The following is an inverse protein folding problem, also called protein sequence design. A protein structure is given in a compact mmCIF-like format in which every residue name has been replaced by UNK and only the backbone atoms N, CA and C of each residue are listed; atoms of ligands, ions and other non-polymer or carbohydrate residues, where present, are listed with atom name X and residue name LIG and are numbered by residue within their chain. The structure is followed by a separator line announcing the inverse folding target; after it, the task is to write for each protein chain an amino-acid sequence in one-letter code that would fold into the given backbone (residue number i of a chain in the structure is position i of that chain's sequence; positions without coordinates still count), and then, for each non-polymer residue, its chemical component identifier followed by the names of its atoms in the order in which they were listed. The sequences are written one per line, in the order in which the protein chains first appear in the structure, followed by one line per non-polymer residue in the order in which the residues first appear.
data_IF_619272039538
#
_entry.id   IF_619272039538
#
_cell.length_a   1.000
_cell.length_b   1.000
_cell.length_c   1.000
_cell.angle_alpha   90.00
_cell.angle_beta   90.00
_cell.angle_gamma   90.00
#
_symmetry.space_group_name_H-M   'P 1'
#
loop_
_entity.id
_entity.type
_entity.pdbx_description
1 polymer ?
#
# COMPACT_ATOMS: atom_id res chain seq x y z
N UNK A 1 66.50 8.72 -14.02
CA UNK A 1 65.42 7.99 -13.72
C UNK A 1 64.31 8.47 -12.60
N UNK A 2 63.16 8.90 -13.13
CA UNK A 2 62.44 9.37 -11.96
C UNK A 2 61.67 8.50 -11.67
N UNK A 3 61.58 8.12 -10.00
CA UNK A 3 60.36 7.28 -9.28
C UNK A 3 59.16 7.85 -8.88
N UNK A 4 58.17 7.48 -9.55
CA UNK A 4 56.95 7.91 -9.50
C UNK A 4 56.25 7.61 -8.33
N UNK A 5 56.19 8.72 -7.32
CA UNK A 5 55.06 8.40 -6.20
C UNK A 5 54.06 7.99 -6.40
N UNK A 6 53.54 6.47 -5.47
CA UNK A 6 52.61 5.78 -5.54
C UNK A 6 51.45 6.64 -4.43
N UNK A 7 50.03 6.78 -4.92
CA UNK A 7 49.38 7.53 -4.39
C UNK A 7 48.07 5.90 -4.32
N UNK A 8 48.46 5.16 -3.85
CA UNK A 8 47.45 3.60 -3.55
C UNK A 8 47.89 3.10 -2.46
N UNK A 9 47.97 3.41 -1.00
CA UNK A 9 47.77 2.34 0.03
C UNK A 9 47.73 3.06 1.36
N UNK A 10 46.69 4.37 1.23
CA UNK A 10 46.11 5.06 2.03
C UNK A 10 44.60 5.17 2.15
N UNK A 11 43.63 4.47 2.18
CA UNK A 11 42.28 4.71 2.00
C UNK A 11 42.09 5.81 1.55
N UNK A 12 40.96 5.86 0.15
CA UNK A 12 40.38 6.64 -0.20
C UNK A 12 39.51 7.40 0.89
N UNK A 13 39.11 8.89 1.06
CA UNK A 13 38.92 9.49 2.22
C UNK A 13 37.36 9.16 1.21
N UNK A 14 36.87 9.15 -0.16
CA UNK A 14 35.99 8.88 -0.14
C UNK A 14 34.76 7.62 0.24
N UNK A 15 35.80 6.87 0.90
CA UNK A 15 35.57 5.82 1.19
C UNK A 15 34.44 6.20 2.44
N UNK A 16 34.66 7.24 3.50
CA UNK A 16 34.27 7.55 4.60
C UNK A 16 32.80 8.28 4.48
N UNK A 17 32.77 8.78 3.42
CA UNK A 17 31.30 9.64 2.54
C UNK A 17 30.49 8.67 2.07
N UNK A 18 30.72 7.45 1.93
CA UNK A 18 29.93 6.13 1.51
C UNK A 18 28.59 5.74 2.54
N UNK A 19 27.41 6.01 2.41
CA UNK A 19 27.01 5.17 3.73
C UNK A 19 26.95 4.08 3.15
N UNK A 20 26.52 3.34 4.18
CA UNK A 20 26.58 1.69 4.60
C UNK A 20 24.73 1.86 4.44
N UNK A 21 24.07 1.02 3.38
CA UNK A 21 23.28 0.85 3.05
C UNK A 21 23.18 0.06 4.79
N UNK A 22 22.25 0.61 5.80
CA UNK A 22 21.61 -0.64 6.85
C UNK A 22 20.72 -1.52 6.44
N UNK A 23 20.92 -2.75 6.45
CA UNK A 23 20.69 -3.73 5.90
C UNK A 23 19.03 -3.40 6.95
N UNK A 24 18.19 -3.39 6.28
CA UNK A 24 16.52 -2.89 5.95
C UNK A 24 16.38 -4.66 7.12
N UNK A 25 16.19 -4.45 8.11
CA UNK A 25 15.21 -5.30 9.00
C UNK A 25 14.02 -5.32 8.83
N UNK A 26 13.42 -6.21 7.64
CA UNK A 26 12.09 -6.92 8.16
C UNK A 26 11.59 -7.11 9.18
N UNK A 27 11.07 -5.81 9.75
CA UNK A 27 10.41 -5.72 10.53
C UNK A 27 8.80 -6.04 10.27
N UNK A 28 8.69 -7.43 10.96
CA UNK A 28 7.76 -8.01 10.82
C UNK A 28 6.04 -7.21 10.65
N UNK A 29 5.22 -7.96 9.58
CA UNK A 29 3.70 -6.85 9.19
C UNK A 29 3.00 -7.65 10.28
N UNK A 30 3.08 -7.07 11.70
CA UNK A 30 2.29 -6.69 12.75
C UNK A 30 1.61 -5.97 13.12
N UNK A 31 0.36 -5.94 12.45
CA UNK A 31 -0.85 -5.18 12.32
C UNK A 31 -1.39 -3.93 13.74
N UNK A 32 -0.68 -2.43 12.96
CA UNK A 32 -0.09 -1.29 13.70
C UNK A 32 -1.48 -0.87 13.77
N UNK A 33 -2.66 -1.34 14.28
CA UNK A 33 -4.09 -0.31 14.36
C UNK A 33 -4.01 0.67 15.60
N UNK A 34 -2.85 1.09 15.51
CA UNK A 34 -2.66 2.52 16.79
C UNK A 34 -2.50 3.82 15.96
N UNK A 35 -4.17 4.65 16.45
CA UNK A 35 -4.34 5.68 16.11
C UNK A 35 -2.76 6.76 15.93
N UNK A 36 -2.71 7.16 15.11
CA UNK A 36 -1.83 8.37 14.71
C UNK A 36 -2.36 9.17 15.49
N UNK A 37 -0.82 9.97 16.68
CA UNK A 37 -0.57 10.99 17.00
C UNK A 37 -1.28 12.31 16.80
N UNK A 38 -1.87 13.13 17.67
CA UNK A 38 -2.90 14.32 16.99
C UNK A 38 -1.64 15.06 16.55
N UNK A 39 -1.48 15.41 15.14
CA UNK A 39 -0.91 16.44 14.25
C UNK A 39 -0.23 15.60 13.45
N UNK A 40 -0.17 13.88 13.51
CA UNK A 40 0.44 13.27 12.31
C UNK A 40 -0.45 12.80 11.67
N UNK A 41 -0.34 13.16 10.05
CA UNK A 41 -1.00 12.34 8.66
C UNK A 41 -0.51 11.26 8.43
N UNK A 42 -1.71 10.07 8.79
CA UNK A 42 -1.65 9.05 8.68
C UNK A 42 -0.92 9.05 7.06
N UNK A 43 0.28 8.28 7.22
CA UNK A 43 1.34 8.03 5.89
C UNK A 43 0.26 7.37 4.98
N UNK A 44 0.01 8.26 3.78
CA UNK A 44 -1.45 8.12 2.76
C UNK A 44 -1.09 6.15 2.20
N UNK A 45 0.28 5.83 1.98
CA UNK A 45 0.52 4.73 1.51
C UNK A 45 -0.40 3.81 2.21
N UNK A 46 -0.68 3.95 3.42
CA UNK A 46 -1.46 2.86 4.23
C UNK A 46 -3.12 3.34 4.14
N UNK A 47 -3.68 4.14 4.04
CA UNK A 47 -5.11 4.52 2.78
C UNK A 47 -5.02 3.91 1.98
N UNK A 48 -5.64 2.73 2.28
CA UNK A 48 -6.42 2.09 0.88
C UNK A 48 -7.38 2.51 0.21
N UNK A 49 -7.41 2.98 -0.94
CA UNK A 49 -8.61 3.76 -1.82
C UNK A 49 -9.26 2.65 -2.46
N UNK A 50 -10.44 3.07 -2.60
CA UNK A 50 -11.27 2.24 -3.75
C UNK A 50 -10.48 2.76 -5.31
N UNK A 51 -9.73 2.32 -5.68
CA UNK A 51 -9.13 2.71 -7.30
C UNK A 51 -8.73 1.86 -8.11
N UNK A 52 -9.12 0.40 -7.55
CA UNK A 52 -9.21 -0.88 -8.88
C UNK A 52 -10.44 -0.85 -9.39
N UNK A 53 -10.54 -1.05 -10.69
CA UNK A 53 -12.09 -1.62 -11.09
C UNK A 53 -11.95 -2.94 -11.19
N UNK A 54 -13.47 -4.02 -11.49
CA UNK A 54 -13.53 -4.88 -11.40
C UNK A 54 -15.01 -4.98 -12.45
N UNK A 55 -14.89 -5.53 -13.55
CA UNK A 55 -15.92 -5.32 -14.62
C UNK A 55 -16.58 -7.05 -14.57
N UNK A 56 -17.67 -7.16 -14.35
CA UNK A 56 -18.33 -8.44 -13.59
C UNK A 56 -20.03 -8.68 -14.70
N UNK A 57 -19.88 -10.06 -15.13
CA UNK A 57 -20.50 -9.91 -15.82
C UNK A 57 -21.86 -10.74 -15.06
N UNK A 58 -23.01 -10.13 -14.84
CA UNK A 58 -24.01 -10.43 -14.54
C UNK A 58 -25.50 -11.00 -15.43
N UNK A 59 -26.92 -11.43 -14.75
CA UNK A 59 -27.98 -11.75 -15.67
C UNK A 59 -29.02 -10.45 -14.89
N UNK A 60 -29.34 -9.57 -16.32
CA UNK A 60 -30.01 -8.33 -16.19
C UNK A 60 -31.05 -8.62 -15.06
N UNK A 61 -31.98 -9.37 -14.97
CA UNK A 61 -32.71 -9.52 -13.29
C UNK A 61 -32.07 -9.23 -11.98
N UNK A 62 -30.71 -10.14 -12.02
CA UNK A 62 -30.35 -9.97 -11.18
C UNK A 62 -29.38 -8.29 -10.71
N UNK A 63 -28.90 -7.60 -11.35
CA UNK A 63 -28.90 -6.51 -11.93
C UNK A 63 -29.91 -4.90 -11.43
N UNK A 64 -31.36 -5.24 -11.77
CA UNK A 64 -32.04 -4.85 -11.20
C UNK A 64 -32.64 -4.95 -9.90
N UNK A 65 -32.55 -6.42 -9.29
CA UNK A 65 -32.74 -6.12 -8.10
C UNK A 65 -31.59 -5.67 -6.57
N UNK A 66 -30.24 -5.85 -7.64
CA UNK A 66 -28.87 -5.02 -6.70
C UNK A 66 -29.55 -3.41 -7.47
N UNK A 67 -29.88 -2.54 -7.96
CA UNK A 67 -30.19 -1.36 -8.25
C UNK A 67 -31.37 -1.13 -6.95
N UNK A 68 -32.32 -2.11 -7.31
CA UNK A 68 -33.50 -1.72 -6.37
C UNK A 68 -33.07 -1.65 -4.74
N UNK A 69 -32.46 -2.71 -4.76
CA UNK A 69 -31.87 -2.94 -2.99
C UNK A 69 -31.16 -1.15 -2.95
N UNK A 70 -29.95 -0.92 -3.33
CA UNK A 70 -29.04 0.22 -3.47
C UNK A 70 -29.79 1.35 -3.29
N UNK A 71 -30.72 1.51 -3.97
CA UNK A 71 -31.45 3.06 -4.13
C UNK A 71 -32.74 2.68 -2.68
N UNK A 72 -32.84 1.30 -2.18
CA UNK A 72 -33.86 1.68 -1.30
C UNK A 72 -32.65 1.88 0.09
N UNK A 73 -31.57 1.56 -0.17
CA UNK A 73 -30.29 1.72 0.71
C UNK A 73 -29.83 3.35 1.00
N UNK A 74 -30.11 4.05 0.29
CA UNK A 74 -29.66 5.11 -0.82
C UNK A 74 -27.88 5.18 -0.64
N UNK A 75 -27.22 4.27 -1.27
CA UNK A 75 -26.45 3.80 -1.70
C UNK A 75 -25.88 3.69 -2.74
N UNK A 76 -24.72 3.84 -3.67
CA UNK A 76 -24.28 3.45 -4.71
C UNK A 76 -24.39 1.70 -5.03
N UNK A 77 -24.83 1.82 -6.43
CA UNK A 77 -24.54 0.17 -6.81
C UNK A 77 -23.15 -0.30 -6.62
N UNK A 78 -22.36 0.41 -6.55
CA UNK A 78 -21.12 0.13 -6.19
C UNK A 78 -20.65 -0.12 -5.22
N UNK A 79 -21.13 1.03 -4.13
CA UNK A 79 -21.10 0.60 -2.47
C UNK A 79 -21.46 -0.58 -2.11
N UNK A 80 -22.91 -1.17 -2.66
CA UNK A 80 -23.30 -2.41 -1.91
C UNK A 80 -22.49 -3.88 -2.54
N UNK A 81 -22.13 -3.45 -3.90
CA UNK A 81 -21.38 -5.06 -4.13
C UNK A 81 -20.30 -4.71 -3.61
N UNK A 82 -19.81 -3.72 -3.50
CA UNK A 82 -18.47 -3.32 -2.77
C UNK A 82 -18.72 -4.41 -1.17
N UNK A 83 -19.31 -3.70 -0.34
CA UNK A 83 -19.96 -4.31 0.82
C UNK A 83 -20.06 -5.79 0.88
N UNK A 84 -20.97 -6.28 -0.17
CA UNK A 84 -20.76 -7.89 -0.46
C UNK A 84 -19.90 -8.00 -0.41
N UNK A 85 -19.04 -8.12 -1.25
CA UNK A 85 -17.77 -8.42 -1.51
C UNK A 85 -16.79 -9.09 -0.13
N UNK A 86 -16.97 -7.56 0.46
CA UNK A 86 -16.31 -7.33 1.65
C UNK A 86 -16.55 -8.76 3.10
N UNK A 87 -17.94 -9.04 2.74
CA UNK A 87 -18.59 -9.35 3.62
C UNK A 87 -18.45 -11.11 3.64
N UNK A 88 -18.07 -11.61 2.19
CA UNK A 88 -18.14 -12.67 1.34
C UNK A 88 -16.48 -13.39 1.69
N UNK A 89 -15.77 -12.58 1.84
CA UNK A 89 -14.30 -12.46 1.94
C UNK A 89 -13.63 -12.47 3.25
N UNK A 90 -14.61 -11.60 4.51
CA UNK A 90 -14.52 -11.97 5.57
C UNK A 90 -14.91 -13.21 6.48
N UNK A 91 -15.78 -13.88 5.59
CA UNK A 91 -16.51 -15.22 6.06
C UNK A 91 -15.70 -16.50 6.27
N UNK A 92 -14.25 -16.60 5.48
CA UNK A 92 -13.40 -17.25 5.22
C UNK A 92 -12.21 -17.34 6.66
#
# INVERSE_FOLDING_TARGET
MAQRKSFKAELNPAMQFISTPTEEREADATTVTAPAPEGYKVNPLYIEKRSKRLQLLVQPSLYDKIKAQADGEGCSVNDLIHRVLEEAVKGE
#
